data_IF_745743667218
#
_entry.id   IF_745743667218
#
_cell.length_a   1.000
_cell.length_b   1.000
_cell.length_c   1.000
_cell.angle_alpha   90.00
_cell.angle_beta   90.00
_cell.angle_gamma   90.00
#
_symmetry.space_group_name_H-M   'P 1'
#
loop_
_entity.id
_entity.type
_entity.pdbx_description
1 polymer ?
#
# COMPACT_ATOMS: atom_id res chain seq x y z
N UNK A 1 -53.03 67.26 -87.51
CA UNK A 1 -54.34 66.09 -87.78
C UNK A 1 -54.08 64.78 -86.74
N UNK A 2 -55.12 64.34 -86.00
CA UNK A 2 -54.96 62.95 -85.69
C UNK A 2 -54.34 62.21 -86.40
N UNK A 3 -53.97 61.05 -85.44
CA UNK A 3 -54.27 59.34 -85.73
C UNK A 3 -53.55 58.56 -84.79
N UNK A 4 -54.41 57.80 -84.21
CA UNK A 4 -54.55 56.57 -84.11
C UNK A 4 -53.19 55.53 -84.25
N UNK A 5 -53.36 54.48 -83.25
CA UNK A 5 -52.35 53.29 -83.40
C UNK A 5 -50.96 53.20 -83.06
N UNK A 6 -51.00 51.58 -82.89
CA UNK A 6 -49.66 50.61 -82.16
C UNK A 6 -49.10 50.30 -81.00
N UNK A 7 -49.48 48.65 -80.43
CA UNK A 7 -49.11 47.63 -80.83
C UNK A 7 -47.53 47.76 -80.73
N UNK A 8 -47.57 46.26 -79.78
CA UNK A 8 -46.47 45.14 -79.63
C UNK A 8 -45.00 45.97 -78.85
N UNK A 9 -44.52 45.16 -77.56
CA UNK A 9 -44.27 44.02 -77.52
C UNK A 9 -43.25 44.04 -76.57
N UNK A 10 -43.25 43.18 -75.01
CA UNK A 10 -41.91 42.81 -74.50
C UNK A 10 -40.70 44.10 -74.05
N UNK A 11 -40.66 43.45 -72.60
CA UNK A 11 -39.24 43.51 -72.09
C UNK A 11 -39.41 43.60 -70.41
N UNK A 12 -38.62 42.85 -69.72
CA UNK A 12 -39.08 42.56 -68.24
C UNK A 12 -38.43 43.50 -67.74
N UNK A 13 -38.45 43.83 -66.49
CA UNK A 13 -37.63 44.15 -65.50
C UNK A 13 -38.32 44.58 -63.99
N UNK A 14 -37.93 43.95 -62.82
CA UNK A 14 -37.58 44.62 -61.68
C UNK A 14 -38.90 44.89 -60.93
N UNK A 15 -39.16 43.96 -59.97
CA UNK A 15 -39.34 43.62 -58.51
C UNK A 15 -40.59 44.90 -57.76
N UNK A 16 -41.39 44.42 -56.65
CA UNK A 16 -41.04 45.56 -55.69
C UNK A 16 -40.99 43.98 -54.37
N UNK A 17 -40.07 44.75 -53.20
CA UNK A 17 -39.26 44.03 -52.39
C UNK A 17 -40.25 43.27 -51.10
N UNK A 18 -39.69 41.67 -50.84
CA UNK A 18 -40.57 41.11 -49.95
C UNK A 18 -39.96 41.17 -48.23
N UNK A 19 -40.56 41.54 -47.37
CA UNK A 19 -40.23 41.74 -46.24
C UNK A 19 -40.25 40.15 -45.25
N UNK A 20 -38.98 40.32 -44.85
CA UNK A 20 -39.03 38.45 -44.23
C UNK A 20 -40.52 38.61 -42.62
N UNK A 21 -41.03 37.60 -42.41
CA UNK A 21 -41.42 37.03 -41.60
C UNK A 21 -40.73 36.36 -40.93
N UNK A 22 -40.46 36.10 -39.71
CA UNK A 22 -39.10 35.78 -38.84
C UNK A 22 -40.48 34.00 -38.75
N UNK A 23 -38.93 33.54 -39.20
CA UNK A 23 -39.09 31.65 -38.72
C UNK A 23 -38.12 31.38 -37.44
N UNK A 24 -39.17 31.04 -36.61
CA UNK A 24 -38.33 30.82 -35.69
C UNK A 24 -37.66 29.26 -35.85
N UNK A 25 -35.98 29.18 -36.08
CA UNK A 25 -35.61 27.84 -36.29
C UNK A 25 -35.37 27.43 -34.79
N UNK A 26 -35.90 26.48 -34.00
CA UNK A 26 -35.64 25.85 -33.32
C UNK A 26 -34.18 24.63 -33.62
N UNK A 27 -33.19 25.64 -33.24
CA UNK A 27 -32.12 24.90 -33.50
C UNK A 27 -31.65 23.98 -32.15
N UNK A 28 -32.19 22.46 -32.08
CA UNK A 28 -31.61 21.65 -30.99
C UNK A 28 -30.46 21.06 -31.11
N UNK A 29 -29.65 22.26 -30.71
CA UNK A 29 -27.98 21.31 -30.15
C UNK A 29 -28.32 20.16 -29.17
N UNK A 30 -27.51 19.23 -30.32
CA UNK A 30 -27.48 17.92 -29.16
C UNK A 30 -25.99 18.64 -27.82
N UNK A 31 -26.17 19.25 -27.20
CA UNK A 31 -25.33 18.93 -26.07
C UNK A 31 -24.78 17.47 -25.56
N UNK A 32 -24.17 16.82 -26.34
CA UNK A 32 -22.91 15.47 -25.80
C UNK A 32 -22.33 15.98 -24.32
N UNK A 33 -22.98 15.39 -22.96
CA UNK A 33 -22.40 15.00 -22.31
C UNK A 33 -21.21 14.68 -22.33
N UNK A 34 -20.23 15.06 -22.35
CA UNK A 34 -19.26 14.33 -22.45
C UNK A 34 -19.02 14.50 -20.46
N UNK A 35 -19.11 12.91 -20.06
CA UNK A 35 -19.01 12.72 -19.17
C UNK A 35 -17.13 12.52 -18.51
N UNK A 36 -16.82 14.03 -18.59
CA UNK A 36 -14.81 13.72 -18.14
C UNK A 36 -15.40 12.50 -16.75
N UNK A 37 -15.00 11.31 -16.65
CA UNK A 37 -14.19 10.06 -16.30
C UNK A 37 -13.40 11.10 -15.07
N UNK A 38 -13.74 11.44 -14.11
CA UNK A 38 -12.90 12.29 -12.96
C UNK A 38 -12.35 11.01 -12.82
N UNK A 39 -10.67 10.95 -13.00
CA UNK A 39 -10.41 9.53 -12.67
C UNK A 39 -10.10 9.57 -11.11
N UNK A 40 -10.62 8.86 -10.51
CA UNK A 40 -9.91 8.35 -9.46
C UNK A 40 -8.94 8.20 -8.21
N UNK A 41 -8.44 8.98 -9.24
CA UNK A 41 -6.27 9.24 -8.77
C UNK A 41 -6.56 10.24 -7.76
N UNK A 42 -7.40 11.00 -7.48
CA UNK A 42 -7.17 11.61 -6.23
C UNK A 42 -7.86 11.14 -5.19
N UNK A 43 -6.82 10.71 -4.26
CA UNK A 43 -6.39 10.00 -2.87
C UNK A 43 -5.66 9.18 -2.63
N UNK A 44 -4.54 9.19 -3.11
CA UNK A 44 -3.68 7.92 -3.20
C UNK A 44 -2.98 9.02 -2.27
N UNK A 45 -3.17 8.76 -1.12
CA UNK A 45 -1.49 9.36 -0.27
C UNK A 45 -0.77 8.13 -0.16
N UNK A 46 0.61 8.15 -0.12
CA UNK A 46 1.33 7.52 0.01
C UNK A 46 1.10 6.68 0.75
N UNK A 47 0.86 5.20 0.60
CA UNK A 47 0.87 4.21 1.95
C UNK A 47 2.52 3.52 2.06
N UNK A 48 2.74 4.51 3.05
CA UNK A 48 4.40 3.71 3.35
C UNK A 48 3.80 2.43 3.86
N UNK A 49 4.72 1.57 3.16
CA UNK A 49 5.29 0.11 3.18
C UNK A 49 5.62 -0.09 5.08
N UNK A 50 4.19 -1.14 5.44
CA UNK A 50 4.54 -0.95 6.81
C UNK A 50 5.17 -1.59 7.18
N UNK A 51 6.12 -1.19 8.63
CA UNK A 51 7.26 -1.55 8.83
C UNK A 51 6.67 -2.30 10.60
N UNK A 52 7.69 -4.01 10.21
CA UNK A 52 7.82 -4.58 11.30
C UNK A 52 8.19 -3.99 12.84
N UNK A 53 7.72 -3.99 13.56
CA UNK A 53 8.74 -4.12 14.75
C UNK A 53 8.88 -5.47 15.49
N UNK A 54 10.77 -5.32 15.95
CA UNK A 54 11.23 -6.29 16.39
C UNK A 54 12.08 -5.21 17.44
N UNK A 55 11.48 -6.39 18.75
CA UNK A 55 11.82 -6.45 20.24
C UNK A 55 13.36 -6.54 19.94
N UNK A 56 14.14 -6.22 20.59
CA UNK A 56 14.77 -6.77 21.81
C UNK A 56 14.98 -6.70 23.14
N UNK A 57 16.27 -7.74 23.73
CA UNK A 57 16.25 -6.93 25.11
C UNK A 57 17.14 -5.37 24.99
N UNK A 58 16.40 -4.81 26.12
CA UNK A 58 17.02 -3.60 26.54
C UNK A 58 18.06 -3.04 26.40
N UNK A 59 18.88 -2.64 25.81
CA UNK A 59 20.34 -2.68 25.51
C UNK A 59 21.02 -0.52 25.31
N UNK A 60 21.71 -0.29 26.33
CA UNK A 60 22.34 1.11 26.21
C UNK A 60 23.29 0.99 25.19
N UNK A 61 22.86 1.56 23.99
CA UNK A 61 24.19 1.97 22.91
C UNK A 61 24.69 3.07 23.19
N UNK A 62 24.31 4.17 24.34
CA UNK A 62 24.98 5.34 23.73
C UNK A 62 24.94 5.77 25.81
N UNK A 63 26.00 5.95 26.85
CA UNK A 63 26.37 6.76 27.81
C UNK A 63 27.03 7.69 27.90
N UNK A 64 27.55 9.37 27.76
CA UNK A 64 27.67 10.29 27.99
C UNK A 64 28.71 10.53 28.98
N UNK A 65 28.03 9.90 29.75
CA UNK A 65 29.28 9.84 31.29
C UNK A 65 30.21 9.16 31.35
N UNK A 66 30.37 8.23 30.75
CA UNK A 66 31.60 6.98 30.42
C UNK A 66 32.32 7.47 28.88
N UNK A 67 31.65 7.83 28.31
CA UNK A 67 32.11 8.36 26.86
C UNK A 67 31.89 9.46 26.32
N UNK A 68 32.36 10.98 25.97
CA UNK A 68 32.06 11.50 25.16
C UNK A 68 31.51 13.13 26.00
N UNK A 69 30.95 13.02 27.39
CA UNK A 69 31.02 13.98 28.44
C UNK A 69 29.76 14.52 28.07
N UNK A 70 29.52 15.61 29.35
CA UNK A 70 28.21 16.73 29.35
C UNK A 70 28.73 17.17 27.38
N UNK A 71 27.31 17.88 27.26
CA UNK A 71 27.42 18.87 25.78
C UNK A 71 26.10 19.43 25.70
N UNK A 72 26.55 20.67 24.77
CA UNK A 72 25.04 20.87 24.20
C UNK A 72 25.49 21.06 22.64
N UNK A 73 24.36 21.18 22.01
CA UNK A 73 24.72 21.03 20.69
C UNK A 73 24.28 20.08 20.15
N UNK A 74 24.84 19.53 18.82
CA UNK A 74 24.59 18.37 18.14
C UNK A 74 25.52 17.14 18.21
N UNK A 75 25.11 15.69 18.79
CA UNK A 75 25.81 15.08 18.43
C UNK A 75 25.53 13.56 17.68
N UNK A 76 26.22 12.73 17.50
CA UNK A 76 26.06 11.46 16.39
C UNK A 76 25.92 10.57 16.97
N UNK A 77 24.90 9.31 17.05
CA UNK A 77 24.82 7.99 17.78
C UNK A 77 24.49 6.78 16.84
N UNK A 78 25.50 6.13 16.74
CA UNK A 78 25.34 4.74 16.13
C UNK A 78 24.24 3.97 16.95
N UNK A 79 22.82 3.76 16.56
CA UNK A 79 22.64 2.89 17.19
C UNK A 79 22.74 1.37 16.42
N UNK A 80 23.37 0.69 15.74
CA UNK A 80 23.88 -0.46 15.57
C UNK A 80 25.39 -0.97 16.26
N UNK A 81 26.10 -0.03 16.82
CA UNK A 81 27.47 0.16 17.24
C UNK A 81 27.42 1.10 18.47
N UNK A 82 27.40 0.52 19.78
CA UNK A 82 28.14 1.58 21.06
C UNK A 82 29.25 1.84 21.40
N UNK A 83 29.75 1.20 20.52
CA UNK A 83 31.52 1.10 20.58
C UNK A 83 32.01 2.59 20.70
N UNK A 84 32.61 3.16 21.68
CA UNK A 84 33.42 4.34 21.70
C UNK A 84 32.44 5.68 21.77
N UNK A 85 31.00 4.82 22.19
CA UNK A 85 29.96 6.20 22.87
C UNK A 85 29.68 5.67 24.17
N UNK A 86 29.92 5.22 24.77
CA UNK A 86 29.74 4.91 26.25
C UNK A 86 28.81 3.14 26.21
N UNK A 87 28.12 2.55 25.39
CA UNK A 87 27.35 1.92 25.39
C UNK A 87 28.14 0.70 24.56
N UNK A 88 27.16 -0.37 24.89
CA UNK A 88 27.19 -1.94 23.99
C UNK A 88 27.71 -2.08 22.61
N UNK A 89 28.52 -2.74 22.31
CA UNK A 89 29.14 -3.00 20.49
C UNK A 89 27.54 -3.91 19.89
N UNK A 90 26.32 -3.73 20.23
CA UNK A 90 25.79 -4.92 19.81
C UNK A 90 24.48 -5.48 20.63
N UNK A 91 23.67 -4.07 20.21
CA UNK A 91 22.52 -4.31 20.35
C UNK A 91 21.36 -4.99 19.83
N UNK A 92 21.88 -5.31 18.52
CA UNK A 92 21.20 -6.37 17.99
C UNK A 92 20.33 -5.51 16.78
N UNK A 93 20.68 -3.73 16.44
CA UNK A 93 19.84 -3.21 15.73
C UNK A 93 20.40 -3.07 14.37
N UNK A 94 20.12 -3.70 13.58
CA UNK A 94 20.90 -3.91 11.98
C UNK A 94 20.73 -2.73 11.56
N UNK A 95 21.69 -2.74 10.20
CA UNK A 95 22.44 -1.30 9.68
C UNK A 95 21.27 -0.89 8.74
N UNK A 96 20.44 -1.90 8.12
CA UNK A 96 18.97 -1.47 7.76
C UNK A 96 17.95 -0.90 8.28
N UNK A 97 17.76 -0.69 9.46
CA UNK A 97 16.55 -0.85 10.42
C UNK A 97 16.17 0.99 9.75
N UNK A 98 14.51 0.85 9.51
CA UNK A 98 13.93 2.34 9.25
C UNK A 98 13.93 2.68 10.50
N UNK A 99 14.03 2.47 11.67
CA UNK A 99 13.61 3.74 12.63
C UNK A 99 14.22 2.60 14.22
N UNK A 100 14.17 2.91 15.24
CA UNK A 100 14.77 2.70 16.55
C UNK A 100 13.38 3.05 17.24
N UNK A 101 13.19 2.12 18.55
CA UNK A 101 12.59 2.72 19.80
C UNK A 101 13.52 2.76 20.75
N UNK A 102 13.70 3.74 21.58
CA UNK A 102 14.41 4.50 22.27
C UNK A 102 13.78 4.47 23.37
N UNK A 103 14.70 4.58 24.70
CA UNK A 103 14.49 5.17 25.80
C UNK A 103 15.59 6.73 25.88
N UNK A 104 14.77 7.92 26.09
CA UNK A 104 16.25 8.61 25.67
C UNK A 104 15.81 9.74 27.57
N UNK A 105 17.37 9.52 27.99
CA UNK A 105 17.44 10.15 29.72
C UNK A 105 18.73 10.87 29.35
N UNK A 106 17.96 12.06 30.17
CA UNK A 106 18.70 13.50 30.17
C UNK A 106 19.40 12.93 31.59
N UNK A 107 20.72 13.55 31.86
CA UNK A 107 21.29 13.54 33.50
C UNK A 107 22.34 14.26 34.03
N UNK A 108 22.53 14.67 35.04
CA UNK A 108 23.34 15.91 35.37
C UNK A 108 23.32 16.97 34.09
N UNK A 109 22.13 17.38 34.28
CA UNK A 109 21.64 19.07 33.60
C UNK A 109 22.34 20.08 34.45
N UNK A 110 22.74 21.19 33.30
CA UNK A 110 23.47 22.55 34.08
C UNK A 110 22.64 23.71 34.49
N UNK A 111 21.43 23.42 33.68
CA UNK A 111 19.83 24.56 34.14
C UNK A 111 18.96 23.80 32.73
N UNK A 112 17.69 24.53 32.87
CA UNK A 112 16.85 24.35 32.06
C UNK A 112 17.05 23.92 30.38
N UNK A 113 15.95 23.17 29.99
CA UNK A 113 16.32 22.97 28.77
C UNK A 113 15.65 21.87 28.17
N UNK A 114 15.96 21.19 27.23
CA UNK A 114 15.75 20.06 26.11
C UNK A 114 16.58 19.41 25.47
N UNK A 115 16.07 18.58 24.86
CA UNK A 115 17.25 17.21 24.22
C UNK A 115 16.29 16.98 23.07
N UNK A 116 16.25 16.96 21.98
CA UNK A 116 15.68 16.04 20.71
C UNK A 116 16.66 15.36 20.11
N UNK A 117 16.11 14.47 19.48
CA UNK A 117 15.97 12.95 19.17
C UNK A 117 15.43 12.97 17.13
N UNK A 118 16.50 13.13 16.53
CA UNK A 118 15.67 13.10 15.16
C UNK A 118 16.89 11.90 14.18
N UNK A 119 16.70 11.75 12.93
CA UNK A 119 17.32 11.30 12.02
C UNK A 119 19.09 11.59 11.74
N UNK A 120 19.70 10.90 11.97
CA UNK A 120 21.29 11.39 11.93
C UNK A 120 21.43 11.99 10.35
N UNK A 121 22.40 12.85 9.90
CA UNK A 121 22.29 13.39 9.00
C UNK A 121 21.22 14.47 8.51
N UNK A 122 20.09 14.76 9.36
CA UNK A 122 18.93 15.50 8.59
C UNK A 122 19.32 17.02 9.44
N UNK A 123 18.91 18.29 8.82
CA UNK A 123 18.56 19.56 9.59
C UNK A 123 17.41 18.93 10.62
N UNK A 124 17.84 19.72 12.12
CA UNK A 124 17.35 19.04 12.99
C UNK A 124 15.52 19.74 13.24
N UNK A 125 14.35 19.32 13.00
CA UNK A 125 13.11 19.76 12.34
C UNK A 125 12.04 20.07 13.68
N UNK A 126 13.04 20.96 14.31
CA UNK A 126 12.68 21.85 15.51
C UNK A 126 11.25 21.53 16.61
N UNK A 127 11.86 20.04 17.12
CA UNK A 127 10.43 19.50 17.95
C UNK A 127 11.85 19.00 19.14
N UNK A 128 11.18 18.86 20.48
CA UNK A 128 11.89 18.22 21.55
C UNK A 128 11.63 16.38 21.89
N UNK A 129 12.79 16.24 22.24
CA UNK A 129 12.23 14.80 23.06
C UNK A 129 12.15 14.62 24.16
N UNK A 130 12.61 15.20 24.59
CA UNK A 130 12.58 15.31 27.01
C UNK A 130 12.72 16.95 26.85
N UNK A 131 12.16 17.28 28.17
CA UNK A 131 12.40 18.69 28.26
C UNK A 131 12.66 18.85 30.17
N UNK A 132 13.08 19.35 30.41
CA UNK A 132 13.76 19.51 32.03
C UNK A 132 13.93 20.85 32.58
N UNK A 133 13.73 21.14 34.01
CA UNK A 133 13.22 22.52 34.18
C UNK A 133 14.63 23.15 34.74
N UNK A 134 15.75 22.35 35.02
CA UNK A 134 16.71 22.88 36.13
C UNK A 134 17.86 22.28 35.89
N UNK A 135 19.04 22.52 36.70
CA UNK A 135 20.31 21.95 36.96
C UNK A 135 20.14 20.63 37.85
N UNK A 136 21.04 19.77 37.66
CA UNK A 136 21.01 18.14 38.26
C UNK A 136 19.63 17.34 38.08
N UNK A 137 18.84 17.84 37.00
CA UNK A 137 17.21 16.81 36.92
C UNK A 137 18.17 15.16 36.11
N UNK A 138 17.41 14.33 36.41
CA UNK A 138 17.22 13.44 35.55
C UNK A 138 16.17 13.05 35.06
N UNK A 139 15.34 13.04 33.74
CA UNK A 139 14.45 12.97 33.29
C UNK A 139 14.72 12.34 32.16
N UNK A 140 13.68 11.17 31.74
CA UNK A 140 13.25 10.07 30.62
C UNK A 140 12.35 10.22 29.82
N UNK A 141 12.28 9.96 29.01
CA UNK A 141 11.06 9.81 27.56
C UNK A 141 11.77 8.63 26.62
N UNK A 142 10.42 7.90 26.20
CA UNK A 142 10.69 6.99 24.95
C UNK A 142 10.12 7.67 24.01
N UNK A 143 10.73 6.88 23.02
CA UNK A 143 11.06 8.03 21.64
C UNK A 143 10.96 7.20 20.39
N UNK A 144 9.95 6.75 19.31
CA UNK A 144 10.25 5.99 18.03
C UNK A 144 10.73 7.31 17.52
N UNK A 145 12.17 7.19 16.35
CA UNK A 145 12.78 7.93 16.28
C UNK A 145 13.54 7.13 14.73
N UNK A 146 13.11 7.97 13.52
CA UNK A 146 13.65 7.59 12.07
C UNK A 146 15.13 7.54 12.07
N UNK A 147 15.68 6.21 11.20
CA UNK A 147 16.70 6.29 11.19
C UNK A 147 17.60 6.82 10.06
N UNK A 148 18.56 7.34 10.17
CA UNK A 148 19.68 8.23 9.55
C UNK A 148 20.20 7.48 8.87
N UNK A 149 21.31 7.93 8.24
CA UNK A 149 22.61 7.46 7.78
C UNK A 149 23.50 6.38 8.07
N UNK A 150 23.81 5.50 7.58
CA UNK A 150 24.62 4.43 8.73
C UNK A 150 24.47 3.92 9.64
N UNK A 151 22.57 4.04 10.20
CA UNK A 151 22.07 3.79 11.52
C UNK A 151 22.56 4.84 12.68
N UNK A 152 22.28 5.65 11.98
CA UNK A 152 22.60 7.02 13.07
C UNK A 152 21.24 7.59 13.57
N UNK A 153 21.07 8.02 14.81
CA UNK A 153 20.21 9.23 15.50
C UNK A 153 21.47 9.94 15.57
N UNK A 154 20.91 10.96 15.58
CA UNK A 154 21.30 12.75 16.21
C UNK A 154 20.37 13.25 17.49
N UNK A 155 21.02 13.51 18.37
CA UNK A 155 20.89 14.24 19.63
C UNK A 155 21.49 15.80 19.12
N UNK A 156 20.22 16.46 19.81
CA UNK A 156 20.51 17.67 20.12
C UNK A 156 20.01 18.22 21.45
N UNK A 157 21.27 18.82 22.20
CA UNK A 157 20.62 19.42 24.09
C UNK A 157 20.89 21.17 23.31
N UNK A 158 19.77 21.69 24.05
CA UNK A 158 20.32 22.69 24.30
C UNK A 158 20.77 23.75 25.21
N UNK A 159 21.10 22.74 26.34
CA UNK A 159 21.32 23.01 27.70
C UNK A 159 22.90 22.00 28.02
N UNK A 160 23.66 22.09 28.73
CA UNK A 160 24.75 20.96 28.72
C UNK A 160 24.00 20.16 29.54
N UNK A 161 24.31 19.05 29.01
CA UNK A 161 23.62 18.06 29.85
C UNK A 161 24.27 16.08 29.58
N UNK A 162 24.20 15.32 30.64
CA UNK A 162 24.60 13.85 29.57
C UNK A 162 23.47 13.45 29.19
N UNK A 163 23.19 12.39 28.80
CA UNK A 163 22.12 11.58 27.54
C UNK A 163 22.74 10.19 27.46
N UNK A 164 21.58 8.98 27.90
CA UNK A 164 22.12 7.91 28.12
C UNK A 164 20.61 7.43 26.93
N UNK A 165 21.06 6.74 26.18
CA UNK A 165 20.50 6.42 25.14
C UNK A 165 20.28 4.48 25.10
N UNK A 166 19.20 3.75 25.72
CA UNK A 166 18.82 2.52 25.63
C UNK A 166 17.82 2.07 24.55
N UNK A 167 18.46 1.08 23.87
CA UNK A 167 17.38 0.46 22.71
C UNK A 167 16.03 -0.52 23.56
N UNK A 168 15.24 -0.42 23.13
CA UNK A 168 14.31 -1.44 23.39
C UNK A 168 13.94 -2.04 22.10
N UNK A 169 13.72 -1.42 21.01
CA UNK A 169 13.39 -2.06 20.01
C UNK A 169 13.60 -1.37 18.49
N UNK A 170 13.61 -1.97 17.19
CA UNK A 170 13.43 -1.46 15.88
C UNK A 170 12.73 -1.70 15.00
N UNK A 171 12.34 -0.79 14.09
CA UNK A 171 11.31 -1.04 12.89
C UNK A 171 12.50 -1.21 11.58
N UNK A 172 12.09 -2.58 10.51
CA UNK A 172 12.37 -3.23 9.47
C UNK A 172 10.75 -3.13 8.57
N UNK A 173 11.26 -3.46 7.33
CA UNK A 173 10.49 -3.23 6.42
C UNK A 173 9.55 -4.09 7.03
N UNK A 174 8.68 -4.54 7.16
CA UNK A 174 7.67 -5.49 7.15
C UNK A 174 7.76 -6.16 6.20
N UNK A 175 7.43 -7.88 6.26
CA UNK A 175 6.87 -8.23 4.95
C UNK A 175 4.95 -7.36 4.80
N UNK A 176 5.05 -6.38 3.63
CA UNK A 176 4.17 -5.37 3.30
C UNK A 176 3.11 -6.17 3.37
N UNK A 177 1.99 -5.85 4.59
CA UNK A 177 0.78 -6.53 4.19
C UNK A 177 0.08 -6.40 2.87
N UNK A 178 0.21 -6.63 2.26
CA UNK A 178 -0.28 -6.83 0.49
C UNK A 178 -1.54 -7.62 0.14
N UNK A 179 -2.59 -7.12 0.24
CA UNK A 179 -3.75 -7.00 -0.07
C UNK A 179 -4.20 -8.54 -0.53
N UNK A 180 -5.34 -8.56 0.82
CA UNK A 180 -6.34 -9.48 0.44
C UNK A 180 -7.13 -8.68 -0.24
N UNK A 181 -6.91 -9.22 -1.65
CA UNK A 181 -8.61 -8.69 -2.61
C UNK A 181 -9.46 -9.83 -2.22
N UNK A 182 -10.24 -10.31 -1.39
CA UNK A 182 -11.99 -10.53 -1.35
C UNK A 182 -12.70 -9.89 -2.31
N UNK A 183 -13.06 -10.89 -3.45
CA UNK A 183 -14.18 -10.54 -4.55
C UNK A 183 -14.95 -12.00 -4.47
N UNK A 184 -16.33 -11.33 -3.68
CA UNK A 184 -17.67 -12.13 -4.62
C UNK A 184 -17.98 -13.45 -4.48
N UNK A 185 -19.17 -14.09 -3.81
CA UNK A 185 -19.89 -15.22 -4.31
C UNK A 185 -19.87 -14.85 -5.99
N UNK A 186 -19.07 -16.32 -6.35
CA UNK A 186 -19.66 -16.26 -7.94
C UNK A 186 -20.74 -17.53 -8.11
N UNK A 187 -21.79 -17.68 -8.66
CA UNK A 187 -22.50 -18.68 -9.19
C UNK A 187 -21.61 -18.96 -10.67
N UNK A 188 -20.91 -20.43 -10.37
CA UNK A 188 -20.50 -20.93 -11.61
C UNK A 188 -21.69 -22.01 -12.19
N UNK A 189 -22.50 -22.12 -12.88
CA UNK A 189 -22.87 -22.48 -13.75
C UNK A 189 -22.00 -24.07 -14.12
N UNK A 190 -23.17 -25.45 -13.85
CA UNK A 190 -22.19 -26.62 -13.91
C UNK A 190 -21.69 -26.12 -15.37
N UNK A 191 -20.58 -27.33 -15.34
CA UNK A 191 -19.47 -27.60 -16.09
C UNK A 191 -18.94 -26.31 -16.85
N UNK A 192 -18.88 -25.00 -16.27
CA UNK A 192 -18.47 -23.64 -16.81
C UNK A 192 -17.42 -23.61 -15.47
N UNK A 193 -16.52 -22.96 -16.06
CA UNK A 193 -15.38 -22.56 -15.12
C UNK A 193 -15.69 -21.07 -15.16
N UNK A 194 -15.17 -20.39 -13.38
CA UNK A 194 -15.48 -19.26 -13.67
C UNK A 194 -14.25 -18.71 -12.45
N UNK A 195 -13.39 -17.40 -12.46
CA UNK A 195 -12.24 -17.16 -11.64
C UNK A 195 -13.58 -16.62 -10.46
N UNK A 196 -13.19 -16.97 -9.37
CA UNK A 196 -13.50 -16.33 -7.72
C UNK A 196 -12.81 -15.36 -6.88
N UNK A 197 -11.32 -15.96 -7.51
CA UNK A 197 -10.58 -14.56 -6.40
C UNK A 197 -8.99 -14.20 -7.54
N UNK A 198 -8.88 -12.83 -7.29
CA UNK A 198 -8.15 -12.65 -7.99
C UNK A 198 -6.83 -11.63 -6.99
N UNK A 199 -5.64 -11.85 -7.32
CA UNK A 199 -4.76 -11.17 -6.19
C UNK A 199 -3.42 -10.63 -7.09
N UNK A 200 -3.21 -9.81 -6.70
CA UNK A 200 -1.85 -9.25 -7.96
C UNK A 200 -0.04 -8.95 -6.76
N UNK A 201 0.60 -9.43 -6.96
CA UNK A 201 2.42 -9.45 -6.99
C UNK A 201 2.82 -8.34 -7.69
N UNK A 202 3.08 -7.01 -6.52
CA UNK A 202 3.06 -5.99 -7.12
C UNK A 202 4.49 -5.29 -6.99
N UNK A 203 5.59 -6.39 -6.16
CA UNK A 203 7.59 -6.30 -6.25
C UNK A 203 7.90 -7.45 -6.56
N UNK A 204 8.89 -7.62 -7.49
CA UNK A 204 10.24 -8.51 -7.22
C UNK A 204 10.15 -9.55 -5.80
N UNK A 205 10.44 -10.73 -5.91
CA UNK A 205 10.24 -11.57 -4.49
C UNK A 205 10.05 -12.90 -4.58
N UNK A 206 9.79 -13.76 -3.17
CA UNK A 206 9.10 -15.30 -3.35
C UNK A 206 8.02 -14.92 -2.57
N UNK A 207 7.00 -15.33 -2.83
CA UNK A 207 5.73 -15.21 -2.16
C UNK A 207 5.31 -16.14 -1.73
N UNK A 208 4.40 -16.65 -0.80
CA UNK A 208 3.33 -17.76 -0.33
C UNK A 208 2.26 -17.07 -1.04
N UNK A 209 1.51 -17.82 -2.11
CA UNK A 209 0.35 -17.98 -2.23
C UNK A 209 -0.98 -18.39 -1.60
N UNK A 210 -1.88 -18.26 -1.07
CA UNK A 210 -2.46 -18.53 -0.85
C UNK A 210 -4.02 -18.79 -1.22
N UNK A 211 -4.53 -19.83 -1.51
CA UNK A 211 -6.25 -19.70 -2.20
C UNK A 211 -6.64 -20.66 -1.10
N UNK A 212 -8.38 -19.95 -0.98
CA UNK A 212 -9.07 -20.84 0.09
C UNK A 212 -10.36 -20.12 -0.60
N UNK A 213 -10.92 -21.62 -0.79
CA UNK A 213 -12.53 -21.78 -1.53
C UNK A 213 -13.34 -22.30 -0.42
N UNK A 214 -14.71 -21.79 -0.78
CA UNK A 214 -15.69 -22.53 0.12
C UNK A 214 -17.01 -22.83 -1.18
N UNK A 215 -17.84 -23.93 -0.39
CA UNK A 215 -18.83 -24.03 -1.50
C UNK A 215 -20.16 -24.64 -1.06
N UNK A 216 -21.13 -24.25 -1.06
CA UNK A 216 -22.46 -23.76 -0.57
C UNK A 216 -23.26 -25.33 -0.26
N UNK A 217 -23.13 -25.87 -1.38
CA UNK A 217 -23.46 -27.77 -1.36
C UNK A 217 -22.51 -28.76 -1.35
N UNK A 218 -23.53 -29.62 -0.84
CA UNK A 218 -22.71 -30.66 -0.93
C UNK A 218 -22.67 -32.31 -1.83
N UNK A 219 -23.08 -31.16 -2.74
CA UNK A 219 -22.92 -31.71 -3.95
C UNK A 219 -22.25 -31.96 -5.31
N UNK A 220 -21.77 -30.73 -5.07
CA UNK A 220 -20.91 -30.14 -6.12
C UNK A 220 -19.61 -30.25 -6.18
N UNK A 221 -19.09 -31.79 -6.84
CA UNK A 221 -16.99 -31.52 -7.18
C UNK A 221 -16.35 -30.54 -7.62
N UNK A 222 -16.21 -29.96 -6.95
CA UNK A 222 -15.29 -28.27 -7.80
C UNK A 222 -13.73 -28.68 -7.89
N UNK A 223 -13.52 -28.10 -8.66
CA UNK A 223 -12.01 -28.54 -9.55
C UNK A 223 -11.02 -27.29 -9.66
N UNK A 224 -11.00 -26.86 -8.45
CA UNK A 224 -10.19 -25.66 -8.45
C UNK A 224 -8.65 -25.34 -8.89
N UNK A 225 -8.19 -24.35 -9.55
CA UNK A 225 -7.00 -24.30 -9.73
C UNK A 225 -6.44 -22.49 -9.79
N UNK A 226 -5.01 -22.65 -9.18
CA UNK A 226 -4.01 -21.40 -9.06
C UNK A 226 -3.77 -21.57 -10.07
N UNK A 227 -3.57 -20.34 -11.00
CA UNK A 227 -2.72 -20.05 -12.20
C UNK A 227 -2.37 -18.42 -12.20
N UNK A 228 -1.24 -18.20 -12.75
CA UNK A 228 -0.60 -16.77 -12.82
C UNK A 228 -1.54 -16.16 -14.36
N UNK A 229 -1.23 -14.85 -14.61
CA UNK A 229 -1.21 -14.11 -15.84
C UNK A 229 -1.11 -14.39 -16.65
N UNK A 230 0.19 -15.33 -16.93
CA UNK A 230 0.56 -15.89 -18.21
C UNK A 230 -0.03 -17.37 -18.66
N UNK A 231 -0.96 -17.72 -17.92
CA UNK A 231 -1.76 -19.50 -17.74
C UNK A 231 -0.89 -20.41 -17.46
N UNK A 232 -0.08 -20.54 -16.67
CA UNK A 232 0.97 -21.37 -16.31
C UNK A 232 -0.08 -22.16 -15.20
N UNK A 233 -0.63 -23.46 -15.39
CA UNK A 233 -0.96 -24.43 -14.51
C UNK A 233 0.16 -25.02 -14.08
N UNK A 234 0.62 -24.17 -12.68
CA UNK A 234 1.68 -24.88 -12.02
C UNK A 234 1.53 -25.55 -10.41
N UNK A 235 0.11 -25.17 -10.27
CA UNK A 235 -0.11 -25.68 -8.95
C UNK A 235 -0.89 -26.39 -8.55
N UNK A 236 -1.44 -27.75 -8.82
CA UNK A 236 -2.32 -28.87 -8.37
C UNK A 236 -2.21 -29.00 -6.99
N UNK A 237 -3.36 -29.14 -6.60
CA UNK A 237 -3.89 -29.57 -5.14
C UNK A 237 -2.62 -30.72 -4.59
N UNK A 238 -2.23 -30.23 -3.29
CA UNK A 238 -1.08 -30.85 -2.31
C UNK A 238 -1.62 -32.14 -2.14
N UNK A 239 -0.81 -32.87 -3.11
CA UNK A 239 -1.10 -34.52 -2.88
C UNK A 239 -2.03 -35.64 -3.50
N UNK A 240 -2.44 -35.00 -4.50
CA UNK A 240 -3.53 -35.81 -5.10
C UNK A 240 -3.46 -36.11 -6.70
N UNK A 241 -2.80 -37.00 -7.75
CA UNK A 241 -3.24 -36.86 -9.07
C UNK A 241 -4.63 -36.27 -9.50
N UNK A 242 -4.68 -35.71 -10.05
CA UNK A 242 -6.31 -35.50 -10.77
C UNK A 242 -7.06 -35.86 -10.70
N UNK A 243 -7.83 -36.19 -9.07
CA UNK A 243 -8.86 -36.61 -8.31
C UNK A 243 -9.59 -35.79 -7.90
N UNK A 244 -10.52 -35.40 -8.05
CA UNK A 244 -11.83 -34.02 -7.83
C UNK A 244 -11.75 -34.08 -6.90
N UNK A 245 -11.04 -32.62 -6.16
CA UNK A 245 -11.51 -32.31 -4.56
C UNK A 245 -13.17 -32.27 -4.78
N UNK A 246 -13.57 -33.48 -4.12
CA UNK A 246 -15.03 -33.71 -3.71
C UNK A 246 -15.11 -33.35 -2.46
N UNK A 247 -15.25 -31.84 -2.16
CA UNK A 247 -15.17 -31.55 -0.91
C UNK A 247 -16.61 -31.05 -0.87
N UNK A 248 -17.13 -31.76 0.35
CA UNK A 248 -18.36 -30.85 1.16
C UNK A 248 -17.88 -29.96 1.85
N UNK A 249 -17.69 -28.94 1.58
CA UNK A 249 -18.01 -27.61 1.95
C UNK A 249 -16.48 -26.22 2.09
N UNK A 250 -15.43 -26.90 1.58
CA UNK A 250 -14.29 -26.18 1.96
C UNK A 250 -12.80 -26.53 1.58
N UNK A 251 -12.11 -26.11 0.78
CA UNK A 251 -10.62 -26.11 0.08
C UNK A 251 -9.77 -24.97 0.66
N UNK A 252 -8.27 -25.62 0.43
CA UNK A 252 -6.91 -24.37 0.80
C UNK A 252 -5.74 -24.82 -0.12
N UNK A 253 -5.73 -23.60 -1.46
CA UNK A 253 -4.22 -24.52 -2.21
C UNK A 253 -3.55 -23.32 -1.71
N UNK A 254 -1.80 -24.18 -1.37
CA UNK A 254 -0.56 -23.00 -1.42
C UNK A 254 0.35 -23.37 -1.89
N UNK A 255 0.68 -22.49 -2.18
CA UNK A 255 2.14 -22.61 -3.10
C UNK A 255 3.22 -21.46 -2.75
N UNK A 256 4.67 -21.98 -2.93
CA UNK A 256 5.52 -20.73 -2.82
C UNK A 256 5.75 -20.12 -4.66
N UNK A 257 6.29 -19.50 -4.61
CA UNK A 257 6.36 -18.49 -6.20
C UNK A 257 7.38 -17.84 -6.22
N UNK A 258 8.42 -17.82 -6.76
CA UNK A 258 9.17 -16.31 -6.74
C UNK A 258 9.25 -15.52 -8.38
N UNK A 259 8.63 -14.17 -8.08
CA UNK A 259 8.17 -13.72 -8.97
C UNK A 259 9.39 -12.45 -9.30
N UNK A 260 9.70 -12.11 -10.39
CA UNK A 260 10.59 -11.37 -11.04
C UNK A 260 10.39 -9.70 -11.29
N UNK A 261 8.59 -9.69 -11.33
CA UNK A 261 8.18 -8.59 -11.96
C UNK A 261 6.77 -8.50 -11.52
N UNK A 262 5.74 -7.51 -11.70
CA UNK A 262 4.68 -7.44 -11.22
C UNK A 262 4.01 -8.69 -11.61
N UNK A 263 2.81 -9.66 -10.97
CA UNK A 263 2.07 -10.99 -11.44
C UNK A 263 0.54 -10.88 -10.87
N UNK A 264 0.00 -11.05 -11.75
CA UNK A 264 -1.35 -11.60 -11.30
C UNK A 264 -1.93 -12.98 -10.97
N UNK A 265 -2.52 -12.93 -10.17
CA UNK A 265 -3.00 -14.31 -9.40
C UNK A 265 -3.95 -14.70 -9.16
N UNK A 266 -4.74 -15.79 -10.14
CA UNK A 266 -5.87 -16.02 -10.36
C UNK A 266 -6.07 -17.34 -9.54
N UNK A 267 -7.57 -17.81 -9.06
CA UNK A 267 -8.49 -18.93 -8.97
C UNK A 267 -9.52 -18.67 -9.60
N UNK A 268 -9.64 -19.87 -10.02
CA UNK A 268 -10.54 -21.02 -10.99
C UNK A 268 -11.39 -22.05 -10.65
N UNK A 269 -12.43 -22.12 -10.51
CA UNK A 269 -13.14 -23.22 -10.05
C UNK A 269 -14.11 -23.79 -11.63
N UNK A 270 -14.11 -25.26 -11.54
CA UNK A 270 -15.38 -25.71 -12.44
C UNK A 270 -16.24 -26.16 -11.70
N UNK A 271 -17.78 -26.47 -11.42
CA UNK A 271 -18.56 -27.62 -10.96
C UNK A 271 -18.28 -28.96 -12.24
N UNK A 272 -18.24 -30.14 -11.43
CA UNK A 272 -17.98 -31.24 -11.56
C UNK A 272 -19.17 -31.89 -11.11
N UNK A 273 -19.76 -31.70 -10.39
CA UNK A 273 -20.64 -32.49 -9.52
C UNK A 273 -21.54 -33.55 -10.49
N UNK A 274 -22.31 -34.52 -10.03
CA UNK A 274 -23.29 -35.06 -10.92
C UNK A 274 -24.52 -35.33 -10.92
N UNK A 275 -25.11 -34.32 -9.60
CA UNK A 275 -26.43 -34.37 -9.16
C UNK A 275 -27.07 -33.70 -9.89
N UNK A 276 -28.51 -34.15 -10.38
CA UNK A 276 -29.34 -34.07 -11.30
C UNK A 276 -30.16 -32.70 -11.36
N UNK A 277 -30.29 -32.27 -10.51
CA UNK A 277 -30.94 -30.49 -10.24
C UNK A 277 -29.60 -29.55 -8.99
N UNK A 278 -29.57 -28.33 -9.98
CA UNK A 278 -28.62 -26.86 -9.10
C UNK A 278 -29.62 -26.43 -8.13
N UNK A 279 -29.24 -26.26 -7.11
CA UNK A 279 -30.31 -25.36 -6.20
C UNK A 279 -29.59 -23.85 -6.46
N UNK A 280 -30.48 -23.14 -6.77
CA UNK A 280 -30.09 -21.44 -7.08
C UNK A 280 -29.56 -20.93 -6.42
N UNK A 281 -29.41 -21.54 -4.80
CA UNK A 281 -28.50 -21.13 -3.92
C UNK A 281 -27.09 -21.54 -3.57
N UNK A 282 -26.93 -22.60 -4.45
CA UNK A 282 -25.32 -22.94 -4.89
C UNK A 282 -24.41 -22.17 -4.90
N UNK A 283 -23.64 -21.18 -4.09
CA UNK A 283 -22.92 -20.58 -4.62
C UNK A 283 -21.47 -20.83 -3.89
N UNK A 284 -20.28 -20.51 -5.07
CA UNK A 284 -19.03 -20.65 -4.49
C UNK A 284 -18.38 -19.70 -4.55
N UNK A 285 -17.34 -19.47 -2.85
CA UNK A 285 -16.56 -18.44 -2.81
C UNK A 285 -15.37 -18.47 -3.03
N UNK A 286 -14.47 -17.53 -2.51
CA UNK A 286 -13.21 -17.55 -2.44
C UNK A 286 -12.28 -16.54 -2.00
N UNK A 287 -10.72 -16.81 -1.74
CA UNK A 287 -10.00 -15.49 -1.93
C UNK A 287 -8.42 -16.30 -2.02
N UNK A 288 -7.79 -15.30 -2.67
CA UNK A 288 -6.63 -15.42 -3.12
C UNK A 288 -5.88 -14.34 -2.54
N UNK A 289 -4.58 -14.99 -1.53
CA UNK A 289 -3.56 -14.12 -1.30
C UNK A 289 -2.40 -14.32 -1.30
N UNK A 290 -1.64 -13.38 -1.82
CA UNK A 290 -0.31 -13.48 -1.61
C UNK A 290 0.79 -12.64 -0.77
N UNK A 291 1.71 -13.12 0.07
CA UNK A 291 2.28 -13.44 0.83
C UNK A 291 3.66 -13.14 0.57
N UNK A 292 4.96 -11.89 0.86
CA UNK A 292 6.40 -11.88 0.61
C UNK A 292 7.00 -12.95 1.40
N UNK A 293 7.96 -13.79 1.03
CA UNK A 293 8.33 -14.59 2.32
C UNK A 293 10.13 -13.91 2.01
N UNK A 294 10.85 -13.39 2.98
CA UNK A 294 11.50 -12.18 3.55
C UNK A 294 12.55 -13.90 3.46
N UNK A 295 13.76 -14.26 2.73
CA UNK A 295 15.45 -15.21 2.97
C UNK A 295 15.44 -14.51 4.38
N UNK A 296 15.78 -15.08 5.16
CA UNK A 296 16.71 -14.20 6.19
C UNK A 296 18.45 -14.06 5.84
#
# INVERSE_FOLDING_TARGET
MDDNGLRRTHNASMEPATAPRRAVVVLVAAVALAATAVSADALSTPRTTPKGWVGINPCRVADTRTAGGVFSGIKMFSMSDGTGQGGASGCGVPTGASAVTVNVTVTGTTGGGYVAAYPGGTPWPGNSTVNFSGAGVTVANGATVLMGSGAKVAIKASTATNVLIDVTGYYVDAPAPKVSEQVNAVDIPRGNAGVIATTTTTAPGSYVVTASVQGSSTAAALNCTLFDQFGSTQYGAFGVPAAALSVPGSGTMVTVVTVATTATWQVSCTDTGTATQQNPSDHVSGTVIAQQVTTQ
#
